data_IF_674045396697
#
_entry.id   IF_674045396697
#
_cell.length_a   1.000
_cell.length_b   1.000
_cell.length_c   1.000
_cell.angle_alpha   90.00
_cell.angle_beta   90.00
_cell.angle_gamma   90.00
#
_symmetry.space_group_name_H-M   'P 1'
#
loop_
_entity.id
_entity.type
_entity.pdbx_description
1 polymer ?
#
# COMPACT_ATOMS: atom_id res chain seq x y z
N UNK A 1 -31.67 -0.81 15.26
CA UNK A 1 -30.11 -0.56 14.66
C UNK A 1 -30.41 0.01 13.49
N UNK A 2 -29.44 1.56 13.26
CA UNK A 2 -29.20 2.23 11.84
C UNK A 2 -28.22 2.04 11.61
N UNK A 3 -27.32 2.72 10.37
CA UNK A 3 -26.58 3.01 10.41
C UNK A 3 -26.33 4.41 9.18
N UNK A 4 -26.13 5.47 9.57
CA UNK A 4 -26.38 6.72 8.77
C UNK A 4 -27.85 6.72 8.18
N UNK A 5 -28.66 6.46 9.01
CA UNK A 5 -30.18 6.38 8.46
C UNK A 5 -31.21 5.21 7.24
N UNK A 6 -30.11 4.08 7.08
CA UNK A 6 -30.24 3.04 6.74
C UNK A 6 -30.37 1.69 7.51
N UNK A 7 -31.03 0.85 6.87
CA UNK A 7 -31.32 -0.39 7.69
C UNK A 7 -30.37 -1.59 7.88
N UNK A 8 -30.36 -2.26 8.94
CA UNK A 8 -29.05 -3.03 8.84
C UNK A 8 -29.55 -4.38 7.55
N UNK A 9 -31.11 -4.42 7.44
CA UNK A 9 -30.78 -5.33 6.43
C UNK A 9 -30.84 -5.02 5.25
N UNK A 10 -30.38 -3.44 5.21
CA UNK A 10 -30.35 -2.95 3.55
C UNK A 10 -28.54 -2.90 3.37
N UNK A 11 -28.04 -2.59 4.63
CA UNK A 11 -26.57 -2.85 4.78
C UNK A 11 -26.20 -3.88 4.69
N UNK A 12 -26.98 -5.12 5.15
CA UNK A 12 -26.74 -6.78 5.06
C UNK A 12 -26.55 -7.01 3.73
N UNK A 13 -27.64 -6.71 2.67
CA UNK A 13 -28.22 -6.91 1.25
C UNK A 13 -26.87 -6.56 0.58
N UNK A 14 -26.26 -4.57 0.70
CA UNK A 14 -25.60 -3.93 -0.42
C UNK A 14 -24.16 -4.54 -0.01
N UNK A 15 -23.67 -5.14 1.46
CA UNK A 15 -21.99 -5.58 1.70
C UNK A 15 -22.32 -7.31 0.94
N UNK A 16 -23.45 -7.70 0.99
CA UNK A 16 -23.33 -9.03 0.20
C UNK A 16 -23.10 -9.22 -1.39
N UNK A 17 -23.96 -7.46 -1.92
CA UNK A 17 -23.84 -7.56 -3.46
C UNK A 17 -22.27 -6.86 -3.83
N UNK A 18 -22.00 -6.23 -2.92
CA UNK A 18 -20.51 -5.63 -2.80
C UNK A 18 -19.51 -6.50 -2.92
N UNK A 19 -19.51 -7.44 -1.97
CA UNK A 19 -18.73 -8.37 -1.50
C UNK A 19 -18.65 -9.24 -2.89
N UNK A 20 -19.43 -9.86 -3.56
CA UNK A 20 -19.96 -10.73 -4.90
C UNK A 20 -19.12 -10.05 -5.93
N UNK A 21 -19.47 -8.65 -6.25
CA UNK A 21 -18.30 -8.15 -7.21
C UNK A 21 -17.02 -7.99 -6.77
N UNK A 22 -16.33 -7.07 -5.76
CA UNK A 22 -15.33 -7.29 -4.89
C UNK A 22 -14.44 -7.96 -5.06
N UNK A 23 -14.82 -9.23 -4.48
CA UNK A 23 -13.83 -9.92 -3.95
C UNK A 23 -12.95 -10.64 -5.49
N UNK A 24 -12.04 -10.93 -4.70
CA UNK A 24 -11.03 -10.85 -5.77
C UNK A 24 -10.93 -12.63 -6.19
N UNK A 25 -10.36 -13.32 -7.53
CA UNK A 25 -10.78 -14.68 -7.22
C UNK A 25 -9.45 -15.50 -6.58
N UNK A 26 -9.65 -16.79 -6.20
CA UNK A 26 -8.81 -17.26 -5.61
C UNK A 26 -7.49 -17.50 -6.17
N UNK A 27 -6.07 -16.93 -5.65
CA UNK A 27 -4.88 -16.86 -6.21
C UNK A 27 -4.12 -18.08 -5.16
N UNK A 28 -3.20 -18.48 -6.31
CA UNK A 28 -1.81 -19.17 -5.06
C UNK A 28 -0.66 -18.10 -4.85
N UNK A 29 0.06 -18.32 -4.25
CA UNK A 29 1.20 -17.39 -3.34
C UNK A 29 1.87 -16.60 -4.81
N UNK A 30 2.23 -18.08 -5.23
CA UNK A 30 2.82 -17.91 -6.50
C UNK A 30 2.70 -17.11 -7.51
N UNK A 31 1.22 -17.45 -8.10
CA UNK A 31 0.69 -16.43 -8.99
C UNK A 31 0.95 -14.77 -8.31
N UNK A 32 0.41 -14.64 -7.34
CA UNK A 32 0.65 -13.21 -6.86
C UNK A 32 2.16 -12.33 -6.99
N UNK A 33 3.10 -13.53 -6.63
CA UNK A 33 4.38 -12.80 -6.49
C UNK A 33 4.56 -12.86 -7.99
N UNK A 34 4.57 -13.46 -8.92
CA UNK A 34 4.53 -13.59 -10.24
C UNK A 34 3.85 -12.03 -11.02
N UNK A 35 2.70 -12.07 -10.48
CA UNK A 35 2.12 -11.00 -11.06
C UNK A 35 2.82 -9.22 -10.11
N UNK A 36 2.88 -9.51 -8.86
CA UNK A 36 4.21 -8.31 -8.37
C UNK A 36 4.83 -7.60 -9.22
N UNK A 37 5.77 -8.77 -9.85
CA UNK A 37 7.15 -8.87 -10.78
C UNK A 37 6.87 -8.08 -12.11
N UNK A 38 5.53 -8.25 -12.33
CA UNK A 38 4.97 -8.24 -13.93
C UNK A 38 4.30 -6.93 -13.96
N UNK A 39 3.25 -6.34 -12.75
CA UNK A 39 2.82 -5.21 -12.88
C UNK A 39 3.04 -3.88 -12.40
N UNK A 40 3.99 -4.08 -11.20
CA UNK A 40 4.11 -2.73 -10.64
C UNK A 40 5.28 -2.15 -11.19
N UNK A 41 5.71 -1.14 -11.55
CA UNK A 41 6.63 -0.34 -11.88
C UNK A 41 7.66 -0.14 -10.72
N UNK A 42 8.77 -0.29 -11.08
CA UNK A 42 9.51 -0.46 -9.89
C UNK A 42 9.64 -1.76 -9.30
N UNK A 43 8.90 -2.48 -9.67
CA UNK A 43 9.25 -4.06 -8.51
C UNK A 43 8.37 -4.06 -7.83
N UNK A 44 7.27 -3.01 -7.21
CA UNK A 44 6.52 -2.37 -6.02
C UNK A 44 7.36 -1.53 -4.76
N UNK A 45 7.89 -0.59 -5.31
CA UNK A 45 8.62 0.48 -5.04
C UNK A 45 9.05 1.37 -5.50
N UNK A 46 8.77 2.56 -4.76
CA UNK A 46 8.91 4.11 -4.71
C UNK A 46 10.76 4.36 -4.15
N UNK A 47 11.62 4.74 -5.56
CA UNK A 47 12.42 5.07 -5.34
C UNK A 47 12.93 6.51 -4.36
N UNK A 48 13.88 6.20 -3.72
CA UNK A 48 14.07 7.34 -2.53
C UNK A 48 15.29 8.26 -3.58
N UNK A 49 15.72 8.00 -4.58
CA UNK A 49 16.74 8.91 -5.27
C UNK A 49 18.48 8.73 -4.23
N UNK A 50 18.24 8.30 -2.91
CA UNK A 50 19.45 7.65 -2.15
C UNK A 50 19.97 6.61 -2.55
N UNK A 51 20.92 5.97 -3.34
CA UNK A 51 21.53 4.56 -3.41
C UNK A 51 21.33 3.90 -2.43
N UNK A 52 22.12 4.08 -1.47
CA UNK A 52 22.50 3.04 -0.23
C UNK A 52 21.24 3.09 0.72
N UNK A 53 20.37 3.93 0.56
CA UNK A 53 18.78 3.50 1.06
C UNK A 53 18.41 2.30 0.30
N UNK A 54 17.80 3.36 -0.92
CA UNK A 54 17.47 1.92 -1.92
C UNK A 54 17.82 0.52 -1.55
N UNK A 55 19.22 0.72 -1.55
CA UNK A 55 19.92 -0.64 -1.75
C UNK A 55 19.35 -1.28 -0.22
N UNK A 56 19.19 -1.12 0.83
CA UNK A 56 19.03 -0.93 2.00
C UNK A 56 17.46 -1.71 2.35
N UNK A 57 16.74 -0.76 1.39
CA UNK A 57 14.97 -0.86 1.40
C UNK A 57 14.87 -1.59 0.33
N UNK A 58 16.02 -2.60 -0.37
CA UNK A 58 15.40 -3.63 -1.04
C UNK A 58 14.72 -3.22 -2.68
N UNK A 59 14.96 -1.75 -3.05
CA UNK A 59 14.38 -0.67 -4.32
C UNK A 59 13.67 0.07 -4.15
N UNK A 60 13.92 0.42 -2.72
CA UNK A 60 13.46 1.78 -2.27
C UNK A 60 11.90 1.99 -0.87
N UNK A 61 10.75 2.81 -1.39
CA UNK A 61 9.88 2.41 -0.20
C UNK A 61 8.68 1.44 -0.89
N UNK A 62 8.60 0.87 0.15
CA UNK A 62 7.32 -0.58 -0.79
C UNK A 62 6.38 -0.01 -0.44
N UNK A 63 5.31 -0.30 -1.50
CA UNK A 63 3.67 0.28 -1.42
C UNK A 63 2.87 -0.80 -1.03
N UNK A 64 1.85 -0.10 -0.53
CA UNK A 64 1.10 -1.06 0.12
C UNK A 64 1.16 -1.32 1.29
N UNK A 65 2.09 -0.81 2.09
CA UNK A 65 2.44 -0.63 3.36
C UNK A 65 2.79 0.96 4.16
N UNK A 66 2.90 1.30 5.44
CA UNK A 66 3.02 2.33 5.98
C UNK A 66 4.41 1.84 6.65
N UNK A 67 5.53 3.23 6.36
CA UNK A 67 6.61 3.33 6.28
C UNK A 67 7.08 4.33 7.31
N UNK A 68 7.84 4.37 8.57
CA UNK A 68 7.87 5.28 9.54
C UNK A 68 9.63 5.89 9.12
N UNK A 69 9.66 6.71 9.58
CA UNK A 69 11.08 7.62 9.66
C UNK A 69 11.21 8.08 10.89
N UNK A 70 12.35 7.77 11.93
CA UNK A 70 12.22 7.81 12.83
C UNK A 70 13.48 8.52 13.46
N UNK A 71 13.95 9.33 14.24
CA UNK A 71 15.49 10.02 14.79
C UNK A 71 15.44 11.13 15.38
N UNK A 72 16.38 11.61 16.08
CA UNK A 72 16.35 12.89 16.78
C UNK A 72 16.08 14.38 16.06
N UNK A 73 15.68 15.18 16.98
CA UNK A 73 15.58 16.26 15.74
C UNK A 73 16.75 17.16 15.29
N UNK A 74 16.38 18.01 14.25
CA UNK A 74 17.35 18.25 13.19
C UNK A 74 18.04 16.71 12.42
N UNK A 75 17.95 16.06 12.93
CA UNK A 75 18.88 14.54 11.48
C UNK A 75 18.42 14.47 10.16
N UNK A 76 17.27 15.50 9.74
CA UNK A 76 17.17 15.65 8.23
C UNK A 76 15.76 14.98 8.11
N UNK A 77 15.03 14.39 9.04
CA UNK A 77 13.52 13.53 8.53
C UNK A 77 12.57 14.22 7.58
N UNK A 78 12.54 15.65 7.75
CA UNK A 78 11.56 16.70 6.75
C UNK A 78 12.47 16.78 5.59
N UNK A 79 13.46 17.00 5.57
CA UNK A 79 14.54 16.58 4.11
C UNK A 79 14.49 16.00 3.07
N UNK A 80 14.53 14.60 3.95
CA UNK A 80 14.36 12.88 3.05
C UNK A 80 12.47 13.35 2.47
N UNK A 81 11.58 13.48 3.50
CA UNK A 81 10.48 13.51 2.84
C UNK A 81 10.36 14.30 1.53
N UNK A 82 10.86 15.88 1.72
CA UNK A 82 10.91 16.85 0.55
C UNK A 82 11.40 16.24 -0.69
N UNK A 83 12.87 15.49 -0.34
CA UNK A 83 13.50 14.62 -1.14
C UNK A 83 12.69 13.55 -2.23
N UNK A 84 11.94 12.88 -1.69
CA UNK A 84 11.59 11.68 -2.01
C UNK A 84 10.27 12.43 -3.09
N UNK A 85 9.60 13.54 -2.33
CA UNK A 85 8.40 14.02 -2.85
C UNK A 85 8.43 14.73 -4.16
N UNK A 86 9.47 14.87 -5.18
CA UNK A 86 10.37 15.70 -6.12
C UNK A 86 10.47 14.29 -7.21
#
# INVERSE_FOLDING_TARGET
>A
MQLLDVGMAEVSSALSRISEIACPPYQTALNLMEQTVHKEDHGGHLPTGLKWLDEALCGGIPFGVLTELVGPPGIGKTQVLILISF
#
